data_IF_779735479768
#
_entry.id   IF_779735479768
#
_cell.length_a   1.000
_cell.length_b   1.000
_cell.length_c   1.000
_cell.angle_alpha   90.00
_cell.angle_beta   90.00
_cell.angle_gamma   90.00
#
_symmetry.space_group_name_H-M   'P 1'
#
loop_
_entity.id
_entity.type
_entity.pdbx_description
1 polymer ?
#
# COMPACT_ATOMS: atom_id res chain seq x y z
N UNK A 1 27.03 -17.53 -5.60
CA UNK A 1 25.72 -17.98 -5.08
C UNK A 1 25.10 -17.17 -3.71
N UNK A 2 24.41 -16.35 -3.42
CA UNK A 2 24.02 -15.41 -2.47
C UNK A 2 22.81 -16.19 -1.46
N UNK A 3 23.49 -16.69 -0.36
CA UNK A 3 22.84 -17.42 0.40
C UNK A 3 21.53 -16.70 0.74
N UNK A 4 20.56 -16.86 0.64
CA UNK A 4 19.27 -16.59 0.90
C UNK A 4 19.03 -16.59 2.10
N UNK A 5 19.19 -15.53 3.06
CA UNK A 5 18.49 -15.43 4.44
C UNK A 5 17.70 -15.86 4.68
N UNK A 6 16.82 -16.84 5.59
CA UNK A 6 15.63 -17.40 5.86
C UNK A 6 14.86 -16.06 5.86
N UNK A 7 13.44 -16.35 5.05
CA UNK A 7 12.92 -15.31 5.37
C UNK A 7 11.67 -15.19 6.15
N UNK A 8 12.07 -14.96 7.67
CA UNK A 8 11.01 -15.30 8.94
C UNK A 8 9.94 -14.78 7.97
N UNK A 9 8.88 -15.65 8.77
CA UNK A 9 7.28 -15.52 8.49
C UNK A 9 7.04 -13.94 9.22
N UNK A 10 6.14 -13.31 8.25
CA UNK A 10 5.69 -11.83 8.62
C UNK A 10 4.99 -12.03 10.09
N UNK A 11 4.86 -13.13 10.47
CA UNK A 11 4.31 -12.83 11.86
C UNK A 11 5.23 -12.94 12.80
N UNK A 12 6.25 -13.75 12.40
CA UNK A 12 7.38 -13.90 13.64
C UNK A 12 7.68 -12.24 13.69
N UNK A 13 8.39 -12.07 12.60
CA UNK A 13 8.86 -10.25 12.35
C UNK A 13 7.83 -9.44 13.50
N UNK A 14 6.51 -9.22 13.09
CA UNK A 14 5.91 -8.53 14.01
C UNK A 14 5.67 -8.97 15.49
N UNK A 15 5.56 -10.50 15.73
CA UNK A 15 6.34 -10.60 17.18
C UNK A 15 7.27 -10.13 18.28
N UNK A 16 7.95 -10.33 17.37
CA UNK A 16 9.56 -9.91 17.99
C UNK A 16 10.13 -8.38 17.90
N UNK A 17 9.33 -7.64 17.19
CA UNK A 17 9.40 -6.23 17.06
C UNK A 17 8.02 -5.77 17.99
N UNK A 18 7.07 -6.05 18.62
CA UNK A 18 6.35 -6.11 20.00
C UNK A 18 7.42 -6.20 21.51
N UNK A 19 7.63 -8.04 20.81
CA UNK A 19 8.63 -8.04 21.91
C UNK A 19 9.36 -7.09 22.52
N UNK A 20 10.34 -6.70 21.78
CA UNK A 20 11.06 -5.62 21.96
C UNK A 20 10.93 -4.33 21.93
N UNK A 21 10.07 -4.18 21.44
CA UNK A 21 9.45 -2.34 22.27
C UNK A 21 8.81 -2.65 23.14
N UNK A 22 8.28 -3.71 23.72
CA UNK A 22 7.77 -3.59 25.06
C UNK A 22 8.80 -4.03 26.00
N UNK A 23 9.82 -4.82 26.00
CA UNK A 23 11.01 -4.95 26.62
C UNK A 23 11.80 -4.26 27.61
N UNK A 24 11.93 -3.33 26.05
CA UNK A 24 12.80 -1.56 26.33
C UNK A 24 11.76 -0.79 27.45
N UNK A 25 10.67 -0.52 26.57
CA UNK A 25 9.56 0.16 27.21
C UNK A 25 9.47 0.00 29.07
N UNK A 26 9.35 -1.36 29.64
CA UNK A 26 9.45 -1.56 30.91
C UNK A 26 10.98 -1.67 31.55
N UNK A 27 11.60 -1.48 30.59
CA UNK A 27 13.34 -1.78 31.33
C UNK A 27 13.29 -0.36 31.25
N UNK A 28 13.08 0.91 31.01
CA UNK A 28 12.82 2.15 31.02
C UNK A 28 12.27 2.94 32.09
N UNK A 29 11.20 1.90 31.95
CA UNK A 29 9.74 2.85 33.05
C UNK A 29 10.54 2.30 34.17
N UNK A 30 10.60 1.19 34.87
CA UNK A 30 11.31 0.63 35.86
C UNK A 30 12.40 1.37 36.25
N UNK A 31 13.82 1.28 35.45
CA UNK A 31 14.68 2.26 35.12
C UNK A 31 14.50 3.52 36.30
N UNK A 32 13.52 4.18 35.60
CA UNK A 32 13.30 5.59 35.58
C UNK A 32 12.19 5.82 36.90
N UNK A 33 11.79 4.43 37.39
CA UNK A 33 10.87 4.92 38.97
C UNK A 33 9.19 4.70 38.52
N UNK A 34 9.47 4.62 37.43
CA UNK A 34 7.42 4.98 36.28
C UNK A 34 7.64 3.85 36.73
N UNK A 35 6.98 2.84 37.58
CA UNK A 35 5.97 1.74 37.09
C UNK A 35 4.86 1.93 37.26
N UNK A 36 4.45 2.72 38.03
CA UNK A 36 3.09 3.10 37.90
C UNK A 36 1.90 3.34 36.37
N UNK A 37 2.67 4.02 35.65
CA UNK A 37 2.08 3.91 34.29
C UNK A 37 2.86 3.53 33.51
N UNK A 38 3.45 2.18 33.75
CA UNK A 38 3.66 1.06 32.65
C UNK A 38 2.80 0.77 31.79
N UNK A 39 0.96 0.47 32.61
CA UNK A 39 -0.23 0.22 31.37
C UNK A 39 -0.33 0.65 30.41
N UNK A 40 -0.24 1.84 30.16
CA UNK A 40 -0.29 3.14 29.38
C UNK A 40 0.70 3.14 28.11
N UNK A 41 2.08 3.04 28.94
CA UNK A 41 3.05 2.94 27.51
C UNK A 41 3.36 1.83 27.33
N UNK A 42 3.30 0.52 27.66
CA UNK A 42 2.83 -1.40 27.15
C UNK A 42 1.42 -0.93 25.84
N UNK A 43 0.42 -0.41 26.35
CA UNK A 43 -0.85 -0.39 25.27
C UNK A 43 0.04 0.99 23.80
N UNK A 44 0.45 1.56 24.54
CA UNK A 44 1.23 2.80 23.40
C UNK A 44 2.07 1.78 22.28
N UNK A 45 3.52 1.28 23.14
CA UNK A 45 4.02 0.68 22.39
C UNK A 45 3.56 -1.23 21.62
N UNK A 46 2.58 -1.08 22.04
CA UNK A 46 2.15 -2.54 21.04
C UNK A 46 1.52 -1.78 19.76
N UNK A 47 0.34 -0.80 19.87
CA UNK A 47 -0.29 -0.22 19.27
C UNK A 47 0.35 0.68 18.09
N UNK A 48 1.91 0.70 18.89
CA UNK A 48 2.72 1.89 17.74
C UNK A 48 3.51 1.10 16.74
N UNK A 49 3.76 0.11 17.57
CA UNK A 49 4.53 -1.28 16.58
C UNK A 49 3.59 -1.66 14.92
N UNK A 50 3.76 -0.61 13.87
CA UNK A 50 2.70 -1.01 13.31
C UNK A 50 3.23 -2.19 12.32
N UNK A 51 2.35 -2.94 11.81
CA UNK A 51 2.20 -4.21 10.63
C UNK A 51 2.97 -3.95 9.42
N UNK A 52 2.18 -2.37 9.13
CA UNK A 52 3.13 -1.48 7.95
C UNK A 52 4.40 -0.72 8.33
N UNK A 53 5.57 -1.17 7.78
CA UNK A 53 6.75 -0.77 7.66
C UNK A 53 7.30 0.99 7.44
N UNK A 54 5.89 1.17 7.36
CA UNK A 54 5.69 2.82 6.58
C UNK A 54 5.73 4.08 6.88
N UNK A 55 5.78 3.91 8.23
CA UNK A 55 5.01 5.16 9.26
C UNK A 55 6.51 6.62 9.08
N UNK A 56 6.06 7.04 8.43
CA UNK A 56 7.02 8.42 8.11
C UNK A 56 7.48 9.26 9.60
N UNK A 57 8.82 9.37 10.08
CA UNK A 57 9.15 10.33 11.38
C UNK A 57 8.56 10.95 11.58
N UNK A 58 7.90 11.77 10.38
CA UNK A 58 6.93 12.92 10.60
C UNK A 58 5.59 12.98 11.51
N UNK A 59 5.33 11.54 10.77
CA UNK A 59 3.87 11.10 11.47
C UNK A 59 4.16 10.66 12.91
N UNK A 60 5.01 10.44 13.54
CA UNK A 60 6.02 10.10 14.58
C UNK A 60 5.25 11.04 15.67
N UNK A 61 6.22 12.72 15.09
CA UNK A 61 5.99 13.68 16.26
C UNK A 61 4.96 14.03 15.83
N UNK A 62 3.31 13.84 15.11
CA UNK A 62 1.93 14.03 15.17
C UNK A 62 1.14 13.22 15.88
N UNK A 63 1.75 12.27 16.37
CA UNK A 63 1.27 10.56 17.04
C UNK A 63 1.33 11.03 18.67
N UNK A 64 2.68 11.90 18.73
CA UNK A 64 3.20 12.20 20.01
C UNK A 64 2.48 13.64 20.58
N UNK A 65 2.24 14.93 19.61
CA UNK A 65 1.89 15.87 19.94
C UNK A 65 0.54 15.72 19.93
N UNK A 66 -0.31 14.78 19.28
CA UNK A 66 -1.68 14.09 19.78
C UNK A 66 -2.13 13.52 20.71
N UNK A 67 -0.80 12.92 21.11
CA UNK A 67 -1.21 12.18 22.76
C UNK A 67 -1.34 13.52 23.74
N UNK A 68 -0.43 14.22 23.85
CA UNK A 68 0.19 15.14 24.52
C UNK A 68 -1.22 15.90 24.59
N UNK A 69 -2.03 16.46 23.42
CA UNK A 69 -2.72 17.42 23.40
C UNK A 69 -4.22 16.79 23.77
N UNK A 70 -3.92 15.30 24.06
CA UNK A 70 -5.45 14.61 24.21
C UNK A 70 -5.11 14.21 25.83
N UNK A 71 -4.12 14.39 26.58
CA UNK A 71 -3.24 14.24 27.65
C UNK A 71 -4.17 15.83 28.36
N UNK A 72 -3.78 16.40 28.07
CA UNK A 72 -3.68 18.16 28.19
C UNK A 72 -5.54 18.81 28.47
N UNK A 73 -6.18 18.30 27.36
CA UNK A 73 -7.15 18.63 26.82
C UNK A 73 -8.37 17.68 28.22
N UNK A 74 -8.33 16.27 28.70
CA UNK A 74 -8.89 15.59 29.51
C UNK A 74 -8.60 16.30 30.44
N UNK A 75 -7.15 16.76 30.77
CA UNK A 75 -6.62 17.17 32.45
C UNK A 75 -7.99 18.54 32.61
N UNK A 76 -7.56 19.68 31.13
CA UNK A 76 -8.37 20.82 31.83
C UNK A 76 -9.70 20.76 31.95
N UNK A 77 -10.48 19.52 30.94
CA UNK A 77 -11.87 19.65 31.06
C UNK A 77 -12.32 18.35 32.36
N UNK A 78 -11.20 17.93 33.05
CA UNK A 78 -11.68 17.32 34.23
C UNK A 78 -11.84 18.06 35.38
N UNK A 79 -10.43 18.94 35.27
CA UNK A 79 -10.71 20.47 36.49
C UNK A 79 -12.07 21.14 36.30
N UNK A 80 -12.62 21.47 35.05
CA UNK A 80 -13.73 21.72 34.95
C UNK A 80 -14.95 21.24 35.57
N UNK A 81 -15.18 19.73 35.28
CA UNK A 81 -16.11 19.18 35.45
C UNK A 81 -15.91 17.81 35.74
N UNK A 82 -16.29 17.20 37.09
CA UNK A 82 -16.04 15.57 37.60
C UNK A 82 -17.26 14.61 36.94
N UNK A 83 -18.54 15.27 35.55
CA UNK A 83 -19.26 14.54 35.76
C UNK A 83 -19.13 13.07 34.65
N UNK A 84 -19.71 12.24 34.56
CA UNK A 84 -19.77 11.10 33.14
C UNK A 84 -19.54 11.71 31.62
N UNK A 85 -20.08 12.86 31.57
CA UNK A 85 -19.92 13.91 30.17
C UNK A 85 -18.44 14.16 29.89
N UNK A 86 -18.04 15.09 30.97
CA UNK A 86 -16.40 15.49 30.97
C UNK A 86 -15.49 14.14 29.95
N UNK A 87 -15.35 13.18 30.13
CA UNK A 87 -15.10 12.40 28.87
C UNK A 87 -15.38 12.68 27.85
N UNK A 88 -17.00 12.59 27.49
CA UNK A 88 -17.24 12.94 26.45
C UNK A 88 -16.66 14.28 25.39
N UNK A 89 -16.61 15.42 26.57
CA UNK A 89 -16.60 16.77 26.09
C UNK A 89 -14.84 16.88 25.95
N UNK A 90 -14.22 16.15 26.64
CA UNK A 90 -12.72 15.92 26.74
C UNK A 90 -12.16 15.50 25.31
N UNK A 91 -13.20 14.36 24.76
CA UNK A 91 -12.70 13.37 23.18
C UNK A 91 -13.38 14.68 22.05
N UNK A 92 -14.57 15.03 22.44
CA UNK A 92 -14.87 16.01 21.34
C UNK A 92 -13.57 17.39 21.07
N UNK A 93 -13.26 17.79 22.31
CA UNK A 93 -12.64 19.13 22.48
C UNK A 93 -11.09 18.88 21.74
N UNK A 94 -10.24 17.04 21.94
CA UNK A 94 -9.43 16.94 21.68
C UNK A 94 -9.36 16.46 20.08
N UNK A 95 -10.41 15.96 19.47
CA UNK A 95 -11.04 15.73 18.14
C UNK A 95 -10.65 17.38 17.53
N UNK A 96 -11.04 18.12 18.02
CA UNK A 96 -11.37 19.65 17.41
C UNK A 96 -10.09 20.10 17.69
N UNK A 97 -9.38 19.81 18.28
CA UNK A 97 -7.55 20.54 18.58
C UNK A 97 -7.08 19.93 17.71
N UNK A 98 -6.86 18.78 17.87
CA UNK A 98 -5.93 17.84 16.75
C UNK A 98 -5.77 18.03 15.32
N UNK A 99 -7.32 18.40 14.60
CA UNK A 99 -7.64 18.63 13.38
C UNK A 99 -7.39 19.94 13.65
N UNK A 100 -7.64 21.18 13.84
CA UNK A 100 -7.14 22.51 14.36
C UNK A 100 -6.12 22.60 13.90
N UNK A 101 -5.21 22.05 14.68
CA UNK A 101 -3.63 22.13 14.55
C UNK A 101 -2.80 20.98 13.35
N UNK A 102 -3.71 20.32 12.23
CA UNK A 102 -3.37 19.38 10.99
C UNK A 102 -2.40 18.75 11.69
N UNK A 103 -2.91 17.90 13.12
CA UNK A 103 -2.12 16.65 13.57
C UNK A 103 -3.12 15.37 13.29
N UNK A 104 -3.50 15.03 12.15
CA UNK A 104 -4.61 14.45 11.73
C UNK A 104 -4.40 13.09 11.83
N UNK A 105 -2.82 12.49 11.64
CA UNK A 105 -2.44 11.53 12.04
C UNK A 105 -2.55 11.05 13.63
N UNK A 106 -2.53 11.66 14.43
CA UNK A 106 -2.19 11.99 15.62
C UNK A 106 -3.84 12.20 16.30
N UNK A 107 -5.06 11.75 15.57
CA UNK A 107 -6.11 11.86 16.53
C UNK A 107 -6.38 10.61 17.62
N UNK A 108 -5.76 9.48 16.49
CA UNK A 108 -6.34 7.99 17.69
C UNK A 108 -5.14 8.34 18.72
N UNK A 109 -4.11 8.63 18.93
CA UNK A 109 -3.52 8.40 19.89
C UNK A 109 -3.95 9.69 21.11
N UNK A 110 -4.50 11.16 20.49
CA UNK A 110 -5.12 11.63 21.12
C UNK A 110 -6.11 11.48 21.51
N UNK A 111 -6.99 10.40 21.38
CA UNK A 111 -8.15 10.28 21.83
C UNK A 111 -7.56 9.26 23.14
N UNK A 112 -6.52 8.24 22.54
CA UNK A 112 -5.67 7.05 23.97
C UNK A 112 -5.06 7.67 25.09
N UNK A 113 -4.69 8.95 24.49
CA UNK A 113 -3.88 9.70 25.61
C UNK A 113 -5.33 10.58 26.78
N UNK A 114 -6.61 10.93 25.96
CA UNK A 114 -7.49 11.27 26.67
C UNK A 114 -8.21 10.43 27.69
N UNK A 115 -8.54 9.45 27.23
CA UNK A 115 -8.65 8.03 27.69
C UNK A 115 -8.03 7.58 28.27
N UNK A 116 -6.46 7.57 28.62
CA UNK A 116 -5.88 6.87 29.79
C UNK A 116 -5.82 7.80 30.54
N UNK A 117 -5.71 9.19 31.12
CA UNK A 117 -5.57 9.85 31.86
C UNK A 117 -7.02 9.50 32.53
N UNK A 118 -8.60 9.72 31.94
CA UNK A 118 -9.87 9.24 32.62
C UNK A 118 -9.45 8.22 33.66
N UNK A 119 -8.98 7.23 33.26
CA UNK A 119 -8.71 5.89 33.73
C UNK A 119 -7.86 6.15 34.83
N UNK A 120 -7.06 6.86 34.96
CA UNK A 120 -6.30 7.11 36.69
C UNK A 120 -7.18 7.93 37.04
N UNK A 121 -7.64 9.01 36.97
CA UNK A 121 -8.83 9.62 37.78
C UNK A 121 -9.86 8.58 38.54
N UNK A 122 -9.93 7.63 37.83
CA UNK A 122 -11.29 6.88 38.88
C UNK A 122 -10.08 6.24 39.50
N UNK A 123 -8.98 5.81 39.79
CA UNK A 123 -7.96 5.10 40.63
C UNK A 123 -7.53 5.74 41.93
N UNK A 124 -7.23 7.21 41.73
CA UNK A 124 -6.51 8.01 42.40
C UNK A 124 -6.32 9.46 42.12
N UNK A 125 -6.50 10.43 43.04
CA UNK A 125 -6.41 11.90 42.74
C UNK A 125 -4.81 12.53 41.60
N UNK A 126 -5.18 12.12 40.82
CA UNK A 126 -4.27 13.12 39.42
C UNK A 126 -3.80 14.19 39.73
N UNK A 127 -2.27 13.98 40.18
CA UNK A 127 -1.70 15.25 40.43
C UNK A 127 -0.72 15.70 38.99
N UNK A 128 -0.10 17.09 39.01
CA UNK A 128 0.69 17.24 37.83
C UNK A 128 1.74 16.53 37.82
N UNK A 129 2.28 16.05 38.23
CA UNK A 129 3.76 15.02 38.47
C UNK A 129 3.21 13.09 37.83
N UNK A 130 1.72 12.98 38.02
CA UNK A 130 1.22 11.66 37.46
C UNK A 130 0.59 12.46 35.89
N UNK A 131 0.84 13.36 35.81
CA UNK A 131 0.25 13.53 34.01
C UNK A 131 1.46 13.91 33.23
N UNK A 132 2.54 14.35 34.04
CA UNK A 132 3.70 14.71 33.22
C UNK A 132 4.37 13.05 33.10
N UNK A 133 4.49 11.86 33.94
CA UNK A 133 4.54 10.64 33.92
C UNK A 133 3.75 10.00 32.99
N UNK A 134 2.49 10.30 32.93
CA UNK A 134 1.61 9.67 31.74
C UNK A 134 2.51 10.21 30.32
N UNK A 135 2.26 11.20 30.67
CA UNK A 135 3.25 11.76 28.97
C UNK A 135 4.33 11.55 28.45
N UNK A 136 5.28 11.12 29.91
CA UNK A 136 6.42 10.34 29.40
C UNK A 136 6.28 9.16 28.83
N UNK A 137 5.93 8.68 29.76
CA UNK A 137 5.32 6.88 29.01
C UNK A 137 4.71 6.58 28.29
N UNK A 138 3.97 7.44 27.08
CA UNK A 138 3.19 7.62 26.05
C UNK A 138 4.03 7.56 24.74
N UNK A 139 5.05 8.91 25.11
CA UNK A 139 6.53 9.31 24.55
C UNK A 139 7.39 8.09 24.43
N UNK A 140 8.19 7.70 25.48
CA UNK A 140 9.11 6.34 25.78
C UNK A 140 7.87 5.11 24.79
N UNK A 141 7.02 4.64 25.03
CA UNK A 141 6.14 3.67 24.12
C UNK A 141 6.42 3.85 23.02
N UNK A 142 5.78 4.44 22.23
CA UNK A 142 6.03 5.45 20.97
C UNK A 142 7.41 5.13 20.45
N UNK A 143 8.56 6.01 20.83
CA UNK A 143 9.88 5.96 20.92
C UNK A 143 10.46 4.65 20.55
N UNK A 144 9.74 3.75 21.15
CA UNK A 144 10.74 2.39 21.73
C UNK A 144 10.09 1.81 20.47
N UNK A 145 8.79 1.80 20.24
CA UNK A 145 8.04 0.98 19.23
C UNK A 145 8.71 1.25 18.13
N UNK A 146 8.97 3.00 17.92
CA UNK A 146 9.84 3.10 16.22
C UNK A 146 11.41 2.19 16.76
N UNK A 147 11.99 2.01 17.55
CA UNK A 147 13.51 1.75 17.63
C UNK A 147 13.34 0.34 17.33
N UNK A 148 12.37 -0.24 17.92
CA UNK A 148 12.15 -1.30 17.97
C UNK A 148 12.10 -2.27 16.14
N UNK A 149 11.26 -1.46 15.88
CA UNK A 149 11.13 -1.61 14.46
C UNK A 149 12.42 -0.83 13.02
N UNK A 150 13.70 -0.13 13.53
CA UNK A 150 14.25 0.06 13.16
C UNK A 150 15.28 -0.68 13.65
N UNK A 151 15.69 -1.25 14.70
CA UNK A 151 16.51 -2.03 15.25
C UNK A 151 16.68 -3.43 14.44
N UNK A 152 15.56 -4.11 14.51
CA UNK A 152 15.47 -5.40 13.62
C UNK A 152 15.45 -5.70 12.47
N UNK A 153 14.47 -4.92 11.81
CA UNK A 153 14.65 -4.22 10.51
C UNK A 153 15.12 -3.00 9.62
N UNK A 154 16.08 -2.54 9.49
CA UNK A 154 16.11 -1.20 8.78
C UNK A 154 15.39 -1.04 7.84
N UNK A 155 14.85 -0.30 7.43
CA UNK A 155 13.75 0.10 6.15
C UNK A 155 14.83 0.30 5.21
N UNK A 156 14.81 -0.06 3.83
CA UNK A 156 15.41 0.50 2.46
C UNK A 156 14.27 0.31 1.74
N UNK A 157 13.36 1.59 1.60
CA UNK A 157 12.15 1.86 0.72
C UNK A 157 12.60 1.65 -0.54
N UNK A 158 13.88 1.95 -1.17
CA UNK A 158 14.13 1.51 -2.41
C UNK A 158 14.18 0.16 -2.47
N UNK A 159 14.53 -0.70 -1.99
CA UNK A 159 14.64 -2.06 -1.92
C UNK A 159 13.06 -2.98 -1.85
N UNK A 160 12.48 -2.60 -1.34
CA UNK A 160 10.81 -2.65 -1.30
C UNK A 160 9.72 -2.48 -2.41
N UNK A 161 10.21 -1.25 -3.97
CA UNK A 161 10.02 -0.60 -4.66
C UNK A 161 9.83 -1.68 -5.76
N UNK A 162 11.43 -2.64 -6.34
CA UNK A 162 11.28 -3.31 -7.22
C UNK A 162 9.87 -4.68 -6.89
N UNK A 163 10.37 -5.17 -5.18
CA UNK A 163 9.17 -5.90 -5.18
C UNK A 163 7.81 -5.69 -5.66
N UNK A 164 7.12 -4.48 -4.92
CA UNK A 164 5.88 -4.03 -5.18
C UNK A 164 5.45 -4.25 -6.37
N UNK A 165 6.29 -3.79 -7.21
CA UNK A 165 5.92 -3.51 -8.74
C UNK A 165 5.57 -4.56 -9.52
N UNK A 166 6.37 -6.17 -8.77
CA UNK A 166 6.46 -7.23 -9.02
C UNK A 166 5.41 -8.09 -8.39
N UNK A 167 4.77 -7.68 -7.23
CA UNK A 167 4.10 -7.92 -6.96
C UNK A 167 2.48 -7.05 -7.57
N UNK A 168 2.23 -6.02 -7.87
CA UNK A 168 0.90 -5.39 -8.66
C UNK A 168 1.27 -6.31 -10.31
N UNK A 169 2.24 -6.19 -10.81
CA UNK A 169 2.33 -6.96 -12.29
C UNK A 169 1.72 -8.48 -11.82
N UNK A 170 2.68 -9.49 -11.01
CA UNK A 170 1.70 -10.82 -10.67
C UNK A 170 0.18 -10.88 -10.63
N UNK A 171 -0.30 -9.88 -9.93
CA UNK A 171 -1.62 -9.76 -9.47
C UNK A 171 -2.75 -9.50 -10.90
N UNK A 172 -2.47 -8.22 -11.49
CA UNK A 172 -3.01 -7.95 -12.69
C UNK A 172 -2.65 -8.82 -14.13
N UNK A 173 -1.28 -9.83 -14.27
CA UNK A 173 -0.88 -10.69 -15.29
C UNK A 173 -1.92 -12.23 -14.78
N UNK A 174 -2.47 -12.46 -13.34
CA UNK A 174 -3.50 -13.32 -12.80
C UNK A 174 -4.58 -13.48 -13.35
N UNK A 175 -5.01 -11.80 -13.12
CA UNK A 175 -6.48 -11.50 -13.42
C UNK A 175 -6.60 -11.48 -15.29
N UNK A 176 -6.02 -11.08 -15.73
CA UNK A 176 -5.74 -11.35 -17.25
C UNK A 176 -5.77 -12.64 -17.62
N UNK A 177 -5.14 -13.87 -17.34
CA UNK A 177 -4.84 -14.93 -17.12
C UNK A 177 -6.90 -15.71 -17.14
N UNK A 178 -6.71 -15.41 -15.91
CA UNK A 178 -7.90 -15.89 -15.23
C UNK A 178 -9.15 -16.09 -16.39
N UNK A 179 -9.39 -14.10 -16.71
CA UNK A 179 -10.55 -13.63 -17.81
C UNK A 179 -9.72 -14.30 -18.98
N UNK A 180 -8.66 -14.70 -19.46
CA UNK A 180 -8.33 -15.45 -20.85
C UNK A 180 -9.14 -16.58 -20.57
N UNK A 181 -8.30 -17.42 -19.71
CA UNK A 181 -9.03 -19.14 -19.18
C UNK A 181 -10.65 -18.92 -19.23
N UNK A 182 -11.29 -18.21 -18.77
CA UNK A 182 -13.18 -17.80 -18.49
C UNK A 182 -13.37 -18.12 -19.86
N UNK A 183 -12.60 -16.78 -21.43
CA UNK A 183 -12.85 -16.69 -22.39
C UNK A 183 -12.95 -18.24 -22.88
N UNK A 184 -12.15 -19.25 -22.85
CA UNK A 184 -12.09 -20.29 -23.73
C UNK A 184 -12.59 -21.25 -23.10
N UNK A 185 -12.34 -21.70 -22.12
CA UNK A 185 -13.24 -22.73 -20.95
C UNK A 185 -14.55 -22.68 -20.94
N UNK A 186 -15.54 -21.56 -20.59
CA UNK A 186 -16.43 -21.25 -20.06
C UNK A 186 -16.39 -21.25 -18.23
N UNK A 187 -17.79 -21.61 -18.01
CA UNK A 187 -17.78 -21.24 -16.56
C UNK A 187 -18.08 -20.33 -15.97
N UNK A 188 -18.40 -19.95 -14.90
CA UNK A 188 -18.07 -18.79 -14.05
C UNK A 188 -17.60 -17.88 -14.77
N UNK A 189 -17.58 -16.86 -14.30
CA UNK A 189 -16.97 -15.37 -14.43
C UNK A 189 -16.06 -15.54 -12.92
N UNK A 190 -14.50 -14.95 -13.87
CA UNK A 190 -13.96 -14.80 -12.30
C UNK A 190 -14.07 -13.55 -11.67
N UNK A 191 -13.88 -13.62 -10.27
CA UNK A 191 -14.59 -12.14 -9.92
C UNK A 191 -14.13 -11.34 -10.12
N UNK A 192 -14.28 -10.51 -10.81
CA UNK A 192 -13.85 -8.20 -10.84
C UNK A 192 -12.68 -8.12 -9.95
N UNK A 193 -11.87 -7.91 -10.72
CA UNK A 193 -10.78 -6.92 -9.96
C UNK A 193 -11.56 -5.57 -9.35
N UNK A 194 -11.56 -5.49 -8.30
CA UNK A 194 -11.51 -4.54 -7.34
C UNK A 194 -10.50 -3.62 -7.27
N UNK A 195 -11.09 -2.29 -7.28
CA UNK A 195 -9.71 -1.12 -7.08
C UNK A 195 -9.31 -1.77 -5.87
N UNK A 196 -9.64 -1.67 -4.97
CA UNK A 196 -9.64 -1.83 -3.39
C UNK A 196 -8.30 -2.84 -3.39
N UNK A 197 -8.10 -4.08 -4.44
CA UNK A 197 -7.01 -4.98 -4.12
C UNK A 197 -5.71 -4.53 -4.76
N UNK A 198 -5.66 -3.98 -5.85
CA UNK A 198 -4.40 -2.88 -6.28
C UNK A 198 -4.11 -1.39 -5.67
N UNK A 199 -5.00 -0.84 -5.45
CA UNK A 199 -5.27 1.29 -5.00
C UNK A 199 -4.09 1.01 -4.00
N UNK A 200 -4.52 0.43 -2.73
CA UNK A 200 -3.43 0.17 -1.54
C UNK A 200 -2.21 0.13 -1.56
N UNK A 201 -2.04 -0.86 -2.81
CA UNK A 201 -0.74 -1.39 -3.25
C UNK A 201 0.35 -0.12 -4.14
N UNK A 202 -0.70 0.42 -5.09
CA UNK A 202 -0.01 1.70 -5.71
C UNK A 202 -0.29 2.72 -4.80
N UNK A 203 -0.91 3.50 -3.70
CA UNK A 203 -0.63 4.02 -2.74
C UNK A 203 0.65 4.20 -2.08
N UNK A 204 0.90 2.57 -1.43
CA UNK A 204 1.97 2.11 -0.88
C UNK A 204 3.48 2.65 -1.80
N UNK A 205 3.38 2.61 -2.83
CA UNK A 205 4.47 2.92 -3.80
C UNK A 205 4.48 4.12 -3.87
N UNK A 206 3.69 4.17 -3.60
CA UNK A 206 3.76 6.87 -3.80
C UNK A 206 4.11 6.81 -2.23
N UNK A 207 3.68 6.77 -1.14
CA UNK A 207 4.17 6.86 0.13
C UNK A 207 5.65 5.93 0.14
N UNK A 208 6.15 5.26 -0.22
CA UNK A 208 7.62 4.93 -0.42
C UNK A 208 8.44 5.84 -0.81
N UNK A 209 8.12 6.46 -2.10
CA UNK A 209 8.50 7.22 -2.63
C UNK A 209 8.91 8.73 -2.14
N UNK A 210 7.68 9.07 -1.45
CA UNK A 210 7.04 10.84 -0.88
C UNK A 210 8.47 10.55 0.52
N UNK A 211 8.28 9.49 1.44
CA UNK A 211 9.39 9.36 2.33
C UNK A 211 10.67 9.17 1.99
N UNK A 212 11.18 8.55 1.21
CA UNK A 212 12.61 8.60 0.57
C UNK A 212 12.88 9.93 0.03
N UNK A 213 12.29 10.98 -0.78
CA UNK A 213 12.32 12.24 -1.21
C UNK A 213 12.56 13.29 0.42
N UNK A 214 11.31 12.56 1.25
CA UNK A 214 11.77 13.87 2.70
C UNK A 214 12.87 13.80 2.74
N UNK A 215 13.92 13.12 2.65
CA UNK A 215 15.32 12.94 3.34
C UNK A 215 16.33 13.43 2.43
N UNK A 216 16.84 13.92 2.82
CA UNK A 216 17.91 14.51 1.41
C UNK A 216 18.78 14.07 0.82
N UNK A 217 18.01 14.02 -0.27
CA UNK A 217 19.24 12.35 -1.18
C UNK A 217 19.89 13.00 -2.27
N UNK A 218 20.72 12.19 -2.44
CA UNK A 218 21.75 12.39 -3.58
C UNK A 218 21.30 12.54 -4.90
N UNK A 219 21.38 13.31 -5.91
CA UNK A 219 21.02 13.50 -7.28
C UNK A 219 20.51 12.42 -7.79
N UNK A 220 21.25 11.42 -7.90
CA UNK A 220 21.48 9.84 -8.00
C UNK A 220 19.98 9.21 -7.49
N UNK A 221 19.50 9.70 -6.39
CA UNK A 221 18.71 8.90 -5.68
C UNK A 221 17.35 10.01 -6.06
N UNK A 222 17.55 10.96 -6.45
CA UNK A 222 16.24 11.99 -7.04
C UNK A 222 16.04 11.71 -8.36
N UNK A 223 16.83 11.45 -9.16
CA UNK A 223 16.41 10.46 -10.58
C UNK A 223 15.79 9.37 -10.65
N UNK A 224 15.87 8.61 -9.55
CA UNK A 224 15.42 7.16 -9.43
C UNK A 224 14.12 7.44 -8.86
N UNK A 225 13.92 8.23 -8.01
CA UNK A 225 12.75 8.42 -7.13
C UNK A 225 11.68 9.27 -8.06
N UNK A 226 12.30 9.88 -9.13
CA UNK A 226 11.69 10.68 -10.41
C UNK A 226 10.80 9.72 -11.41
N UNK A 227 11.49 8.60 -11.73
CA UNK A 227 11.22 7.38 -12.38
C UNK A 227 10.74 6.20 -11.16
N UNK A 228 10.48 6.02 -10.49
CA UNK A 228 9.59 5.75 -9.48
C UNK A 228 8.14 6.59 -9.61
N UNK A 229 8.13 7.86 -9.47
CA UNK A 229 7.15 8.39 -9.68
C UNK A 229 6.33 8.13 -11.05
N UNK A 230 6.74 8.16 -12.17
CA UNK A 230 6.16 8.02 -13.36
C UNK A 230 5.86 6.31 -13.28
N UNK A 231 6.54 4.92 -12.49
CA UNK A 231 6.03 4.21 -12.57
C UNK A 231 4.62 3.89 -11.92
N UNK A 232 4.39 4.72 -10.64
CA UNK A 232 3.19 5.22 -9.59
C UNK A 232 2.00 5.76 -10.94
N UNK A 233 2.48 6.68 -11.42
CA UNK A 233 1.55 6.97 -12.59
C UNK A 233 0.86 6.16 -13.84
N UNK A 234 1.81 5.30 -14.52
CA UNK A 234 1.69 4.07 -15.25
C UNK A 234 0.61 2.85 -14.78
N UNK A 235 1.41 2.75 -13.45
CA UNK A 235 -0.06 1.89 -12.54
C UNK A 235 -1.34 2.29 -12.63
N UNK A 236 -1.20 3.77 -12.12
CA UNK A 236 -2.76 4.25 -11.83
C UNK A 236 -3.64 3.43 -13.15
N UNK A 237 -2.86 4.55 -14.50
CA UNK A 237 -3.33 4.34 -15.55
C UNK A 237 -3.38 2.58 -16.18
N UNK A 238 -2.69 1.77 -15.86
CA UNK A 238 -3.16 0.34 -16.50
C UNK A 238 -4.68 -0.19 -15.05
N UNK A 239 -4.56 0.40 -14.30
CA UNK A 239 -5.90 -0.01 -13.62
C UNK A 239 -6.15 0.25 -14.21
N UNK A 240 -6.69 1.52 -14.64
CA UNK A 240 -7.80 2.12 -14.83
C UNK A 240 -8.59 1.67 -16.17
N UNK A 241 -7.38 1.02 -17.45
CA UNK A 241 -7.96 0.85 -18.60
C UNK A 241 -8.08 -0.90 -18.34
N UNK A 242 -7.50 -1.22 -17.49
CA UNK A 242 -8.17 -2.82 -16.96
C UNK A 242 -9.54 -2.83 -16.63
N UNK A 243 -9.54 -1.78 -15.73
CA UNK A 243 -11.23 -1.86 -14.94
C UNK A 243 -12.52 -1.25 -16.16
N UNK A 244 -12.14 -0.60 -17.11
CA UNK A 244 -12.81 -0.28 -18.59
C UNK A 244 -12.78 -1.41 -19.49
N UNK A 245 -11.48 -2.31 -19.38
CA UNK A 245 -11.75 -3.39 -20.55
C UNK A 245 -12.77 -4.67 -19.69
N UNK A 246 -12.72 -4.79 -18.49
CA UNK A 246 -12.52 -6.22 -17.88
C UNK A 246 -14.62 -6.01 -17.91
N UNK A 247 -15.15 -4.90 -17.75
CA UNK A 247 -16.93 -5.11 -18.14
C UNK A 247 -16.82 -5.72 -19.35
N UNK A 248 -16.40 -4.75 -20.52
CA UNK A 248 -16.03 -5.64 -21.83
C UNK A 248 -16.30 -6.68 -22.51
N UNK A 249 -15.26 -7.37 -22.00
CA UNK A 249 -14.68 -8.61 -21.97
C UNK A 249 -16.16 -9.67 -21.45
N UNK A 250 -16.63 -9.08 -20.20
CA UNK A 250 -17.54 -10.13 -19.57
C UNK A 250 -18.76 -9.74 -20.40
N UNK A 251 -19.10 -8.94 -21.30
CA UNK A 251 -20.04 -8.69 -22.60
C UNK A 251 -20.15 -10.12 -23.77
N UNK A 252 -18.81 -10.45 -23.96
CA UNK A 252 -18.95 -11.75 -24.79
C UNK A 252 -19.19 -12.78 -24.48
N UNK A 253 -20.02 -13.76 -25.49
CA UNK A 253 -20.73 -15.27 -25.53
C UNK A 253 -19.06 -15.76 -24.77
N UNK A 254 -19.48 -16.87 -23.76
CA UNK A 254 -18.34 -17.52 -22.73
C UNK A 254 -18.60 -18.74 -23.04
N UNK A 255 -18.59 -20.07 -23.25
CA UNK A 255 -16.76 -20.12 -24.14
C UNK A 255 -16.91 -19.25 -25.10
N UNK A 256 -16.10 -18.41 -25.96
CA UNK A 256 -16.37 -18.00 -27.18
C UNK A 256 -16.39 -19.04 -28.45
N UNK A 257 -17.40 -19.32 -29.54
CA UNK A 257 -16.61 -20.17 -30.58
C UNK A 257 -15.68 -20.22 -31.25
N UNK A 258 -14.82 -21.21 -30.54
CA UNK A 258 -13.42 -21.30 -31.52
C UNK A 258 -13.29 -22.28 -32.22
N UNK A 259 -13.15 -22.18 -33.69
CA UNK A 259 -12.76 -23.02 -35.04
C UNK A 259 -11.49 -23.93 -34.28
N UNK A 260 -11.71 -25.36 -34.14
CA UNK A 260 -10.66 -25.87 -33.83
C UNK A 260 -9.41 -25.63 -34.95
N UNK A 261 -9.69 -25.75 -36.17
CA UNK A 261 -8.83 -25.86 -37.49
C UNK A 261 -8.42 -23.92 -37.47
N UNK A 262 -9.10 -22.65 -36.87
CA UNK A 262 -8.95 -22.08 -36.95
C UNK A 262 -7.82 -21.19 -36.15
N UNK A 263 -6.96 -20.68 -36.97
CA UNK A 263 -5.61 -19.84 -35.69
C UNK A 263 -6.60 -19.19 -34.27
N UNK A 264 -5.97 -18.88 -33.71
CA UNK A 264 -6.39 -18.22 -32.32
C UNK A 264 -6.86 -17.08 -32.73
N UNK A 265 -8.21 -16.73 -31.76
CA UNK A 265 -8.65 -15.42 -32.01
C UNK A 265 -7.42 -14.46 -31.38
N UNK A 266 -7.33 -12.94 -31.98
CA UNK A 266 -6.81 -12.18 -31.97
C UNK A 266 -6.78 -11.43 -30.92
N UNK A 267 -7.84 -12.14 -29.95
CA UNK A 267 -8.16 -11.45 -28.38
C UNK A 267 -7.61 -12.07 -28.04
N UNK A 268 -7.34 -13.64 -27.82
CA UNK A 268 -6.88 -14.78 -26.49
C UNK A 268 -5.07 -14.35 -27.50
N UNK A 269 -4.78 -14.07 -28.58
CA UNK A 269 -3.34 -13.71 -28.23
C UNK A 269 -2.90 -12.26 -28.16
N UNK A 270 -3.72 -11.54 -28.04
CA UNK A 270 -3.57 -10.07 -27.08
C UNK A 270 -3.61 -10.12 -25.76
N UNK A 271 -4.36 -10.77 -25.07
CA UNK A 271 -4.79 -10.93 -23.43
C UNK A 271 -3.19 -12.09 -23.32
N UNK A 272 -2.53 -13.15 -24.25
CA UNK A 272 -1.43 -13.58 -23.88
C UNK A 272 -0.46 -12.74 -23.58
N UNK A 273 0.06 -11.84 -24.86
CA UNK A 273 0.58 -10.46 -24.90
C UNK A 273 0.75 -10.01 -23.94
N UNK A 274 -0.67 -9.13 -23.56
CA UNK A 274 -0.62 -8.44 -22.10
C UNK A 274 0.17 -9.37 -20.92
N UNK A 275 -0.45 -10.42 -20.79
CA UNK A 275 -0.12 -11.47 -19.39
C UNK A 275 1.41 -11.17 -19.30
N UNK A 276 1.93 -11.93 -20.61
CA UNK A 276 3.30 -12.12 -20.95
C UNK A 276 4.19 -11.01 -20.46
N UNK A 277 3.47 -9.60 -21.20
CA UNK A 277 5.02 -8.33 -20.94
C UNK A 277 3.95 -7.70 -19.55
N UNK A 278 3.16 -8.09 -18.34
CA UNK A 278 3.12 -8.18 -17.72
C UNK A 278 4.01 -9.43 -16.07
N UNK A 279 4.80 -10.11 -16.93
CA UNK A 279 5.38 -10.72 -16.06
C UNK A 279 6.96 -10.49 -16.56
N UNK A 280 6.95 -9.18 -17.14
CA UNK A 280 8.34 -9.12 -17.67
C UNK A 280 8.89 -10.20 -19.02
N UNK A 281 8.19 -10.93 -19.13
CA UNK A 281 8.72 -12.30 -20.48
C UNK A 281 8.40 -11.46 -21.72
N UNK A 282 9.72 -11.17 -22.78
CA UNK A 282 9.66 -10.55 -23.58
C UNK A 282 8.36 -11.41 -24.35
N UNK A 283 7.27 -11.25 -24.76
CA UNK A 283 6.67 -11.89 -25.26
C UNK A 283 7.45 -12.67 -26.69
N UNK A 284 6.51 -13.91 -27.24
CA UNK A 284 6.89 -14.80 -28.64
C UNK A 284 7.16 -13.58 -29.50
N UNK A 285 7.87 -13.63 -30.51
CA UNK A 285 7.87 -12.56 -31.65
C UNK A 285 7.15 -12.43 -32.47
N UNK A 286 6.26 -13.87 -32.38
CA UNK A 286 5.54 -14.48 -33.36
C UNK A 286 3.97 -13.68 -32.76
N UNK A 287 3.95 -14.12 -31.29
CA UNK A 287 2.96 -13.03 -30.69
C UNK A 287 2.50 -11.68 -30.38
N UNK A 288 3.78 -11.19 -30.27
CA UNK A 288 4.14 -9.63 -30.38
C UNK A 288 3.88 -9.18 -31.70
N UNK A 289 4.13 -9.89 -32.54
CA UNK A 289 3.92 -9.40 -34.03
C UNK A 289 2.73 -9.50 -34.34
N UNK A 290 1.46 -10.35 -34.29
CA UNK A 290 0.05 -10.71 -34.39
C UNK A 290 -0.27 -9.66 -33.86
N UNK A 291 0.31 -9.15 -32.54
CA UNK A 291 -0.90 -8.09 -31.61
C UNK A 291 -0.27 -6.63 -31.93
N UNK A 292 0.81 -6.41 -32.61
CA UNK A 292 1.18 -5.19 -33.23
C UNK A 292 0.41 -5.02 -34.37
N UNK A 293 0.29 -5.82 -35.19
CA UNK A 293 -0.63 -5.86 -36.18
C UNK A 293 -2.02 -5.74 -36.12
N UNK A 294 -2.70 -6.72 -35.42
CA UNK A 294 -4.24 -6.21 -34.43
C UNK A 294 -4.18 -4.99 -34.18
N UNK A 295 -3.34 -4.43 -33.43
CA UNK A 295 -3.61 -2.65 -32.61
C UNK A 295 -2.99 -2.05 -34.01
N UNK A 296 -2.93 -1.96 -35.34
CA UNK A 296 -2.34 -0.94 -36.04
C UNK A 296 -3.81 -1.07 -37.41
N UNK A 297 -4.40 -2.13 -37.35
CA UNK A 297 -5.68 -2.44 -38.41
C UNK A 297 -7.12 -2.70 -37.58
N UNK A 298 -7.66 -1.73 -37.18
CA UNK A 298 -9.40 -2.14 -37.08
C UNK A 298 -10.14 -2.88 -37.72
N UNK A 299 -9.81 -3.04 -39.00
CA UNK A 299 -10.24 -4.16 -39.87
C UNK A 299 -10.47 -5.48 -39.47
N UNK A 300 -8.88 -5.84 -38.57
CA UNK A 300 -8.97 -7.35 -38.10
C UNK A 300 -9.97 -7.67 -36.99
N UNK A 301 -10.10 -6.74 -36.25
CA UNK A 301 -11.54 -6.83 -35.12
C UNK A 301 -12.51 -6.81 -35.52
N UNK A 302 -12.71 -6.37 -36.81
CA UNK A 302 -14.45 -6.29 -37.27
C UNK A 302 -14.86 -7.50 -38.34
N UNK A 303 -12.95 -8.16 -38.92
CA UNK A 303 -13.96 -9.40 -39.73
C UNK A 303 -13.58 -10.43 -38.46
N UNK A 304 -12.99 -10.25 -37.40
CA UNK A 304 -13.45 -11.46 -36.32
C UNK A 304 -14.75 -11.39 -35.64
N UNK A 305 -15.40 -10.09 -35.85
CA UNK A 305 -17.09 -9.87 -35.34
C UNK A 305 -17.85 -11.25 -35.03
N UNK A 306 -17.74 -11.52 -36.56
CA UNK A 306 -19.01 -12.40 -37.07
C UNK A 306 -18.77 -13.78 -36.44
N UNK A 307 -17.23 -13.96 -36.48
CA UNK A 307 -16.61 -15.57 -35.82
C UNK A 307 -17.22 -15.47 -34.59
N UNK A 308 -16.96 -14.64 -33.77
CA UNK A 308 -16.87 -14.27 -31.93
C UNK A 308 -18.36 -14.11 -31.58
N UNK A 309 -19.41 -14.46 -32.43
CA UNK A 309 -20.58 -13.99 -32.06
C UNK A 309 -21.06 -12.38 -31.53
N UNK A 310 -20.14 -11.55 -31.36
CA UNK A 310 -20.04 -10.32 -30.95
C UNK A 310 -20.40 -8.79 -31.72
N UNK A 311 -21.14 -7.77 -30.89
CA UNK A 311 -21.11 -7.03 -32.00
C UNK A 311 -20.17 -6.25 -32.26
N UNK A 312 -19.86 -5.63 -33.52
CA UNK A 312 -19.15 -4.97 -34.26
C UNK A 312 -17.94 -3.69 -33.14
N UNK A 313 -19.20 -3.22 -32.30
CA UNK A 313 -18.67 -1.50 -31.45
C UNK A 313 -18.08 -2.15 -30.48
N UNK A 314 -18.23 -3.37 -29.88
CA UNK A 314 -17.84 -4.27 -28.41
C UNK A 314 -16.50 -4.24 -28.68
N UNK A 315 -16.29 -5.18 -30.02
CA UNK A 315 -15.11 -5.81 -30.00
C UNK A 315 -13.95 -4.69 -30.57
N UNK A 316 -14.56 -3.61 -31.58
CA UNK A 316 -13.47 -2.10 -31.75
C UNK A 316 -13.37 -1.37 -30.31
N UNK A 317 -14.16 -1.68 -29.09
CA UNK A 317 -13.95 -1.11 -27.79
C UNK A 317 -12.91 -1.95 -27.30
N UNK A 318 -12.89 -2.75 -27.16
CA UNK A 318 -11.98 -4.06 -26.78
C UNK A 318 -10.14 -3.69 -27.55
N UNK A 319 -10.89 -3.52 -28.55
CA UNK A 319 -9.43 -3.59 -29.14
C UNK A 319 -8.95 -2.18 -29.03
N UNK A 320 -9.27 -1.09 -28.69
CA UNK A 320 -9.05 -0.29 -28.17
C UNK A 320 -8.53 0.13 -27.21
N UNK A 321 -9.10 -0.25 -25.72
CA UNK A 321 -8.37 -0.69 -24.26
C UNK A 321 -7.45 -1.34 -24.60
N UNK A 322 -7.29 -2.79 -25.27
CA UNK A 322 -6.08 -3.78 -25.43
C UNK A 322 -4.90 -2.67 -26.04
N UNK A 323 -5.38 -1.95 -26.99
CA UNK A 323 -4.19 -1.32 -27.70
C UNK A 323 -3.41 -0.09 -26.44
N UNK A 324 -4.28 0.50 -25.96
CA UNK A 324 -3.95 1.96 -24.67
C UNK A 324 -2.98 0.68 -23.51
N UNK A 325 -3.72 -0.42 -23.28
CA UNK A 325 -2.96 -1.62 -22.09
C UNK A 325 -1.09 -1.29 -22.71
N UNK A 326 -1.04 -2.12 -23.73
CA UNK A 326 -0.11 -2.37 -24.73
C UNK A 326 0.94 -1.08 -24.54
N UNK A 327 0.11 -0.09 -25.07
CA UNK A 327 1.15 1.12 -25.09
C UNK A 327 1.63 1.24 -23.75
N UNK A 328 0.92 1.20 -22.54
CA UNK A 328 1.41 1.47 -21.31
C UNK A 328 2.32 0.44 -21.01
N UNK A 329 2.33 -0.85 -21.27
CA UNK A 329 2.97 -1.51 -20.77
C UNK A 329 4.50 -1.25 -21.61
N UNK A 330 4.24 -0.80 -22.86
CA UNK A 330 5.68 -0.50 -23.02
C UNK A 330 6.43 0.43 -22.55
N UNK A 331 5.92 1.25 -22.52
CA UNK A 331 5.90 3.01 -21.30
C UNK A 331 6.65 2.16 -19.84
N UNK A 332 6.53 1.00 -19.45
CA UNK A 332 6.35 0.62 -18.37
C UNK A 332 7.78 -0.47 -18.43
N UNK A 333 7.93 -1.04 -19.69
CA UNK A 333 9.12 -1.50 -20.05
C UNK A 333 10.18 -1.09 -20.23
N UNK A 334 10.10 -0.07 -20.91
CA UNK A 334 11.37 1.49 -20.92
C UNK A 334 11.61 1.82 -19.76
N UNK A 335 10.85 2.08 -18.68
CA UNK A 335 10.69 2.46 -17.36
C UNK A 335 12.01 1.81 -16.67
N UNK A 336 11.54 0.08 -16.62
CA UNK A 336 11.99 -0.68 -16.10
C UNK A 336 13.43 -1.12 -16.69
N UNK A 337 14.05 -0.36 -17.61
CA UNK A 337 15.42 -0.78 -18.38
C UNK A 337 16.14 0.35 -18.17
N UNK A 338 15.10 1.76 -17.91
CA UNK A 338 15.68 2.81 -16.94
C UNK A 338 16.09 2.59 -15.57
N UNK A 339 15.34 1.82 -15.53
CA UNK A 339 15.68 1.68 -13.24
C UNK A 339 16.76 0.56 -13.67
N UNK A 340 16.99 -0.15 -14.28
CA UNK A 340 18.24 -1.59 -13.99
C UNK A 340 19.48 -0.82 -14.32
N UNK A 341 19.20 0.33 -15.62
CA UNK A 341 20.57 0.87 -15.91
C UNK A 341 21.30 1.74 -14.74
N UNK A 342 20.07 2.60 -14.02
CA UNK A 342 20.58 3.51 -12.70
C UNK A 342 20.79 2.67 -11.25
N UNK A 343 20.54 1.59 -11.24
CA UNK A 343 21.17 0.06 -10.26
C UNK A 343 22.54 -0.36 -10.31
N UNK A 344 22.78 -0.22 -11.34
CA UNK A 344 24.19 -0.89 -11.72
C UNK A 344 25.45 0.50 -11.34
N UNK A 345 26.09 0.17 -10.49
CA UNK A 345 27.28 0.82 -10.14
C UNK A 345 27.72 1.38 -11.09
N UNK A 346 28.54 2.47 -11.60
CA UNK A 346 29.52 3.19 -12.50
C UNK A 346 30.23 2.04 -12.69
N UNK A 347 30.80 1.92 -14.00
CA UNK A 347 32.24 1.65 -14.21
C UNK A 347 32.87 2.25 -14.20
#
# INVERSE_FOLDING_TARGET
MAAGSPSLSPLWRQSLRIWLATTLTIGILLWSGRGHVLGAALVMAVLFVNENDLTPTRSIGQQVAGALVGILTAQVVHELSTSWLALGIALLLTGVLVRGLGLLRGLGTGYMGCWALELMHRGNQVNWAVIFDLGFAVVVGIVMAQFATWALWPRRPLQQLPALDAQIASQLAAQVRAMRTWLISGGPPPPPLRSQDLLPRIQLLQQLRDQTRARSSPAHTRRLLARWAQGGSLWRQLLRQWLLLEPLLRQLPSPLPLDPQARQPLLINTLNSLSAQLQGHPGSSDAKADADRADANAALWLEQASGLGASKPLLLAIGQQCRALHQLLEGRALLQAALSRCTQPPR
#
